data_IF_544321822444
#
_entry.id   IF_544321822444
#
_cell.length_a   1.000
_cell.length_b   1.000
_cell.length_c   1.000
_cell.angle_alpha   90.00
_cell.angle_beta   90.00
_cell.angle_gamma   90.00
#
_symmetry.space_group_name_H-M   'P 1'
#
loop_
_entity.id
_entity.type
_entity.pdbx_description
1 polymer ?
#
# COMPACT_ATOMS: atom_id res chain seq x y z
N UNK A 1 5.67 -12.39 40.86
CA UNK A 1 4.96 -12.97 42.24
C UNK A 1 4.87 -14.43 42.08
N UNK A 2 4.26 -14.71 40.88
CA UNK A 2 3.67 -15.67 40.31
C UNK A 2 4.98 -16.41 39.99
N UNK A 3 6.15 -16.35 39.60
CA UNK A 3 7.13 -17.47 39.55
C UNK A 3 7.98 -17.93 40.29
N UNK A 4 8.24 -17.06 41.88
CA UNK A 4 8.38 -17.48 42.98
C UNK A 4 7.51 -17.46 44.35
N UNK A 5 6.20 -17.36 44.56
CA UNK A 5 5.32 -17.86 45.24
C UNK A 5 5.08 -19.33 45.72
N UNK A 6 5.61 -20.14 45.23
CA UNK A 6 5.96 -21.73 45.89
C UNK A 6 7.53 -21.30 46.59
N UNK A 7 8.12 -20.30 46.55
CA UNK A 7 9.31 -20.80 47.10
C UNK A 7 9.48 -19.71 48.82
N UNK A 8 8.59 -18.29 48.16
CA UNK A 8 8.59 -17.46 49.03
C UNK A 8 7.03 -17.00 49.17
N UNK A 9 7.01 -16.42 50.99
CA UNK A 9 5.65 -15.97 51.01
C UNK A 9 5.37 -14.41 49.95
N UNK A 10 3.87 -14.39 49.72
CA UNK A 10 3.41 -13.44 49.13
C UNK A 10 4.41 -11.98 49.28
N UNK A 11 3.84 -11.79 50.79
CA UNK A 11 4.18 -10.99 51.66
C UNK A 11 5.70 -10.39 51.66
N UNK A 12 6.59 -11.52 51.86
CA UNK A 12 8.16 -11.47 51.96
C UNK A 12 8.57 -10.88 50.54
N UNK A 13 7.86 -11.74 49.70
CA UNK A 13 8.09 -11.12 47.91
C UNK A 13 7.61 -9.05 47.81
N UNK A 14 6.74 -9.03 48.17
CA UNK A 14 5.97 -7.43 47.57
C UNK A 14 7.14 -6.43 48.74
N UNK A 15 7.45 -6.98 49.91
CA UNK A 15 8.07 -5.83 50.92
C UNK A 15 9.33 -6.39 50.55
N UNK A 16 10.52 -6.73 49.95
CA UNK A 16 11.05 -7.16 49.02
C UNK A 16 11.24 -6.02 47.98
N UNK A 17 10.31 -6.25 47.49
CA UNK A 17 10.18 -5.31 46.01
C UNK A 17 10.16 -4.15 45.97
N UNK A 18 9.12 -4.16 47.41
CA UNK A 18 9.11 -2.39 47.46
C UNK A 18 10.45 -1.36 48.24
N UNK A 19 11.11 -2.45 48.58
CA UNK A 19 12.79 -2.14 49.18
C UNK A 19 13.75 -1.43 48.11
N UNK A 20 13.45 -2.48 47.49
CA UNK A 20 14.82 -2.25 46.32
C UNK A 20 14.40 -1.35 44.79
N UNK A 21 13.21 -1.63 44.51
CA UNK A 21 12.84 -0.37 43.74
C UNK A 21 12.38 0.73 43.42
N UNK A 22 13.07 1.48 42.77
CA UNK A 22 12.32 2.90 42.43
C UNK A 22 11.09 2.97 42.63
N UNK A 23 9.91 3.51 42.77
CA UNK A 23 8.51 3.40 42.14
C UNK A 23 7.85 2.84 43.24
N UNK A 24 8.45 2.13 44.25
CA UNK A 24 7.58 1.30 44.85
C UNK A 24 7.18 -0.54 44.03
N UNK A 25 6.42 -0.74 44.57
CA UNK A 25 6.03 -2.31 44.56
C UNK A 25 4.34 -2.39 44.80
N UNK A 26 4.06 -3.29 44.00
CA UNK A 26 2.57 -3.92 44.66
C UNK A 26 2.33 -3.97 46.39
N UNK A 27 1.02 -3.99 46.78
CA UNK A 27 1.28 -4.85 48.25
C UNK A 27 0.44 -6.17 48.17
N UNK A 28 0.80 -6.81 49.18
CA UNK A 28 0.55 -8.48 49.12
C UNK A 28 -1.18 -8.48 49.24
N UNK A 29 -1.99 -7.67 49.69
CA UNK A 29 -3.18 -7.37 49.67
C UNK A 29 -3.86 -7.10 48.43
N UNK A 30 -2.96 -5.47 47.61
CA UNK A 30 -3.56 -5.62 45.98
C UNK A 30 -3.21 -6.67 45.41
N UNK A 31 -1.91 -8.16 45.74
CA UNK A 31 -2.07 -8.46 44.63
C UNK A 31 -3.16 -9.41 44.65
N UNK A 32 -3.31 -9.95 45.69
CA UNK A 32 -4.13 -11.07 46.57
C UNK A 32 -5.95 -10.17 45.71
N UNK A 33 -6.23 -8.76 45.96
CA UNK A 33 -7.20 -8.58 45.19
C UNK A 33 -7.27 -8.25 43.77
N UNK A 34 -6.06 -8.32 43.21
CA UNK A 34 -5.84 -8.37 41.17
C UNK A 34 -6.21 -9.63 41.21
N UNK A 35 -5.69 -10.83 41.81
CA UNK A 35 -5.66 -12.12 41.55
C UNK A 35 -7.19 -12.72 41.32
N UNK A 36 -7.91 -12.27 42.37
CA UNK A 36 -9.33 -12.55 42.69
C UNK A 36 -10.49 -11.70 42.15
N UNK A 37 -9.79 -10.77 41.12
CA UNK A 37 -10.77 -9.80 40.26
C UNK A 37 -11.06 -10.71 38.94
N UNK A 38 -10.16 -11.53 38.53
CA UNK A 38 -10.34 -11.87 37.37
C UNK A 38 -9.58 -10.72 36.39
N UNK A 39 -9.96 -11.20 35.05
CA UNK A 39 -9.97 -10.26 34.17
C UNK A 39 -10.90 -9.33 33.69
N UNK A 40 -10.72 -7.63 34.44
CA UNK A 40 -11.17 -7.06 33.76
C UNK A 40 -12.32 -6.78 32.74
N UNK A 41 -13.83 -5.77 32.51
CA UNK A 41 -14.12 -5.93 31.38
C UNK A 41 -13.38 -5.25 30.57
N UNK A 42 -13.02 -3.84 30.57
CA UNK A 42 -11.60 -3.38 29.80
C UNK A 42 -10.40 -4.31 29.61
N UNK A 43 -10.20 -5.47 29.87
CA UNK A 43 -9.14 -6.67 29.50
C UNK A 43 -9.74 -7.20 28.55
N UNK A 44 -11.08 -7.98 28.81
CA UNK A 44 -11.46 -8.42 27.66
C UNK A 44 -11.59 -8.10 26.65
N UNK A 45 -12.24 -6.60 26.70
CA UNK A 45 -12.74 -5.83 25.54
C UNK A 45 -11.44 -5.52 24.67
N UNK A 46 -10.21 -5.28 25.24
CA UNK A 46 -8.90 -4.95 24.76
C UNK A 46 -8.09 -6.33 24.11
N UNK A 47 -8.62 -7.74 24.58
CA UNK A 47 -8.24 -9.03 23.58
C UNK A 47 -8.97 -9.16 22.73
N UNK A 48 -10.20 -9.36 22.70
CA UNK A 48 -10.89 -8.76 21.23
C UNK A 48 -10.13 -7.91 20.06
N UNK A 49 -10.60 -7.05 20.81
CA UNK A 49 -9.68 -5.70 19.68
C UNK A 49 -8.27 -5.98 19.35
N UNK A 50 -7.49 -6.47 20.24
CA UNK A 50 -5.71 -6.84 19.73
C UNK A 50 -6.07 -7.90 18.83
N UNK A 51 -7.60 -8.79 18.78
CA UNK A 51 -7.48 -10.16 18.29
C UNK A 51 -7.90 -9.62 16.65
N UNK A 52 -8.60 -8.53 16.70
CA UNK A 52 -9.31 -7.83 15.30
C UNK A 52 -8.08 -6.70 14.65
N UNK A 53 -7.42 -6.34 15.33
CA UNK A 53 -6.15 -5.63 15.18
C UNK A 53 -4.99 -6.55 14.72
N UNK A 54 -4.67 -7.59 14.66
CA UNK A 54 -4.09 -8.81 14.17
C UNK A 54 -4.29 -8.84 13.46
N UNK A 55 -5.84 -8.98 12.76
CA UNK A 55 -6.10 -10.05 11.68
C UNK A 55 -6.26 -8.71 10.71
N UNK A 56 -6.70 -7.35 11.09
CA UNK A 56 -6.05 -6.57 10.01
C UNK A 56 -4.96 -5.83 9.79
N UNK A 57 -4.18 -6.01 10.82
CA UNK A 57 -2.86 -6.06 9.92
C UNK A 57 -2.02 -6.94 9.46
N UNK A 58 -2.18 -8.34 9.16
CA UNK A 58 -2.17 -9.33 8.68
C UNK A 58 -2.92 -9.68 7.00
N UNK A 59 -3.96 -8.77 6.69
CA UNK A 59 -5.05 -8.86 6.05
C UNK A 59 -4.55 -7.89 5.07
N UNK A 60 -3.63 -7.04 5.60
CA UNK A 60 -2.84 -5.78 4.71
C UNK A 60 -1.53 -5.68 4.75
N UNK A 61 -1.02 -6.90 4.45
CA UNK A 61 0.47 -7.07 3.84
C UNK A 61 1.37 -6.24 5.08
N UNK A 62 1.00 -6.43 6.53
CA UNK A 62 1.79 -6.17 7.44
C UNK A 62 1.73 -4.61 7.84
N UNK A 63 1.78 -3.70 6.50
CA UNK A 63 1.97 -2.33 6.64
C UNK A 63 1.14 -1.54 7.48
N UNK A 64 -0.03 -1.84 7.71
CA UNK A 64 -1.16 -0.68 8.67
C UNK A 64 0.09 -0.13 9.98
N UNK A 65 0.49 1.06 9.83
CA UNK A 65 0.56 1.94 10.78
C UNK A 65 -0.42 2.42 11.53
N UNK A 66 -0.46 3.00 13.06
CA UNK A 66 -1.75 3.69 13.99
C UNK A 66 -2.88 4.15 13.05
N UNK A 67 -2.38 5.08 11.87
CA UNK A 67 -3.09 6.34 11.26
C UNK A 67 -4.38 5.19 10.42
N UNK A 68 -3.47 4.37 9.58
CA UNK A 68 -4.61 3.05 8.80
C UNK A 68 -5.22 2.49 9.56
N UNK A 69 -4.41 1.61 10.72
CA UNK A 69 -5.13 1.08 11.26
C UNK A 69 -6.20 1.60 12.36
N UNK A 70 -5.88 2.85 12.68
CA UNK A 70 -7.42 3.72 13.50
C UNK A 70 -8.69 3.70 12.23
N UNK A 71 -8.20 4.13 10.75
CA UNK A 71 -9.38 4.25 10.06
C UNK A 71 -9.78 2.57 9.56
N UNK A 72 -9.11 2.02 9.59
CA UNK A 72 -9.66 0.85 9.34
C UNK A 72 -10.42 0.34 10.31
N UNK A 73 -10.29 0.23 11.59
CA UNK A 73 -11.57 0.24 12.98
C UNK A 73 -12.31 0.90 12.41
N UNK A 74 -12.28 1.78 12.47
CA UNK A 74 -13.58 2.97 11.97
C UNK A 74 -14.50 2.21 11.19
N UNK A 75 -13.82 1.78 10.37
CA UNK A 75 -14.39 1.31 9.05
C UNK A 75 -15.87 -0.17 9.52
N UNK A 76 -15.09 -0.91 10.35
CA UNK A 76 -15.38 -2.03 10.45
C UNK A 76 -16.56 -1.43 11.83
N UNK A 77 -16.71 -0.34 11.88
CA UNK A 77 -17.67 0.20 13.05
C UNK A 77 -17.28 0.08 14.42
N UNK A 78 -16.06 -0.16 14.69
CA UNK A 78 -15.31 0.13 16.14
C UNK A 78 -14.84 1.38 16.47
N UNK A 79 -15.53 1.94 17.07
CA UNK A 79 -15.28 3.52 17.72
C UNK A 79 -14.19 3.24 18.71
N UNK A 80 -13.26 3.43 18.44
CA UNK A 80 -11.60 3.96 19.17
C UNK A 80 -11.10 5.29 18.98
N UNK A 81 -9.99 5.77 20.29
CA UNK A 81 -9.33 6.83 20.32
C UNK A 81 -8.33 6.38 19.34
N UNK A 82 -7.17 6.92 18.29
CA UNK A 82 -5.84 6.61 17.82
C UNK A 82 -5.17 7.12 18.81
N UNK A 83 -5.05 7.11 20.33
CA UNK A 83 -3.78 6.49 21.14
C UNK A 83 -4.36 5.31 21.52
N UNK A 84 -5.64 4.46 22.09
CA UNK A 84 -5.84 3.28 21.73
C UNK A 84 -5.38 2.75 21.26
N UNK A 85 -5.59 2.90 19.90
CA UNK A 85 -5.39 2.31 18.56
C UNK A 85 -3.71 1.41 18.39
N UNK A 86 -3.32 3.00 18.80
CA UNK A 86 -1.67 2.69 19.31
C UNK A 86 -0.78 2.06 20.33
N UNK A 87 -1.98 1.75 21.53
CA UNK A 87 -1.92 1.18 22.87
C UNK A 87 -1.78 -0.25 22.04
N UNK A 88 -2.72 -0.71 21.59
CA UNK A 88 -3.79 -2.05 21.19
C UNK A 88 -2.56 -2.55 20.57
N UNK A 89 -1.99 -1.74 19.37
CA UNK A 89 -1.08 -2.35 18.53
C UNK A 89 0.45 -2.85 18.99
N UNK A 90 0.71 -2.20 20.16
CA UNK A 90 1.87 -2.04 20.71
C UNK A 90 1.69 -3.84 21.92
N UNK A 91 0.52 -3.76 22.56
CA UNK A 91 -0.30 -5.39 22.73
C UNK A 91 -0.14 -6.67 21.62
N UNK A 92 -0.76 -6.10 20.72
CA UNK A 92 -0.19 -7.22 19.19
C UNK A 92 0.69 -7.47 19.39
N UNK A 93 1.75 -6.47 19.72
CA UNK A 93 3.30 -6.83 18.57
C UNK A 93 3.17 -5.76 17.40
N UNK A 94 2.36 -5.59 16.75
CA UNK A 94 2.55 -5.52 15.33
C UNK A 94 3.06 -3.98 15.10
N UNK A 95 3.34 -3.25 14.05
CA UNK A 95 3.91 -1.81 13.03
C UNK A 95 3.96 -1.42 12.03
N UNK A 96 3.56 -0.47 11.69
CA UNK A 96 3.71 0.04 10.86
C UNK A 96 4.83 -0.23 9.70
N UNK A 97 5.00 -0.65 8.89
CA UNK A 97 6.22 -0.98 7.67
C UNK A 97 6.32 0.79 7.04
N UNK A 98 7.54 1.16 7.53
CA UNK A 98 8.41 2.17 6.97
C UNK A 98 8.39 2.36 5.53
N UNK A 99 8.79 2.95 4.60
CA UNK A 99 9.16 2.90 3.25
C UNK A 99 10.65 3.24 3.60
N UNK A 100 11.26 2.04 3.26
CA UNK A 100 12.68 1.39 2.56
C UNK A 100 13.47 2.75 1.54
N UNK A 101 14.72 2.96 1.82
CA UNK A 101 15.66 3.84 0.58
C UNK A 101 15.34 2.78 -0.78
N UNK A 102 14.78 2.88 -1.85
CA UNK A 102 15.30 2.88 -2.79
C UNK A 102 16.53 3.18 -3.82
N UNK A 103 17.06 2.33 -4.11
CA UNK A 103 18.35 2.81 -5.05
C UNK A 103 18.10 3.29 -5.81
N UNK A 104 18.21 4.73 -6.36
CA UNK A 104 18.37 4.96 -7.93
C UNK A 104 18.84 4.19 -8.79
N UNK A 105 17.82 3.38 -9.71
CA UNK A 105 18.40 2.86 -10.98
C UNK A 105 18.06 3.18 -11.78
N UNK A 106 17.67 4.42 -11.99
CA UNK A 106 17.50 5.09 -13.66
C UNK A 106 18.57 5.18 -14.47
N UNK A 107 18.48 4.81 -15.81
CA UNK A 107 19.64 5.16 -16.75
C UNK A 107 19.04 5.86 -17.59
N UNK A 108 19.75 7.17 -18.08
CA UNK A 108 19.78 8.25 -18.99
C UNK A 108 19.55 7.64 -20.42
N UNK A 109 18.64 7.77 -20.98
CA UNK A 109 18.04 7.16 -22.52
C UNK A 109 19.28 8.19 -23.35
N UNK A 110 19.74 7.47 -24.61
CA UNK A 110 20.43 7.87 -25.24
C UNK A 110 20.14 8.74 -26.91
N UNK A 111 18.90 8.67 -26.91
CA UNK A 111 18.03 9.55 -27.71
C UNK A 111 16.62 9.92 -27.31
N UNK A 112 17.11 11.59 -28.33
CA UNK A 112 15.79 12.32 -27.88
C UNK A 112 14.53 12.13 -27.44
N UNK A 113 13.59 12.38 -26.75
CA UNK A 113 12.27 12.01 -26.90
C UNK A 113 11.25 13.22 -26.98
N UNK A 114 10.34 12.97 -27.98
CA UNK A 114 9.93 14.04 -28.75
C UNK A 114 8.38 14.25 -28.86
N UNK A 115 8.22 13.69 -27.44
CA UNK A 115 6.91 13.88 -26.84
C UNK A 115 6.48 15.01 -26.16
N UNK A 116 5.71 15.72 -25.87
CA UNK A 116 5.37 16.85 -25.30
C UNK A 116 5.50 16.69 -23.68
N UNK A 117 5.63 17.45 -22.65
CA UNK A 117 4.98 17.30 -21.24
C UNK A 117 4.01 18.16 -21.54
N UNK A 118 2.60 17.51 -21.14
CA UNK A 118 1.30 17.57 -21.13
C UNK A 118 0.91 18.20 -20.02
N UNK A 119 1.83 17.54 -19.03
CA UNK A 119 1.50 17.25 -17.26
C UNK A 119 2.51 18.73 -16.51
N UNK A 120 2.86 19.05 -17.12
CA UNK A 120 3.98 20.65 -16.59
C UNK A 120 4.01 20.36 -14.66
N UNK A 121 4.21 18.83 -14.68
CA UNK A 121 4.19 18.86 -13.04
C UNK A 121 3.17 18.58 -12.48
N UNK A 122 2.18 19.34 -12.91
CA UNK A 122 0.76 19.17 -12.31
C UNK A 122 0.19 17.58 -12.17
N UNK A 123 0.77 16.95 -11.29
CA UNK A 123 0.02 15.45 -11.32
C UNK A 123 -1.57 15.49 -10.53
N UNK A 124 -2.48 16.04 -11.04
CA UNK A 124 -3.87 16.51 -10.70
C UNK A 124 -4.56 16.29 -11.87
N UNK A 125 -6.04 15.39 -11.63
CA UNK A 125 -6.68 15.20 -12.42
C UNK A 125 -7.97 15.60 -11.62
N UNK A 126 -9.37 16.19 -12.15
CA UNK A 126 -10.43 16.95 -12.16
C UNK A 126 -11.31 15.84 -11.86
N UNK A 127 -10.95 14.51 -12.81
CA UNK A 127 -12.08 13.34 -12.63
C UNK A 127 -11.02 11.76 -13.11
N UNK A 128 -11.99 11.18 -12.94
CA UNK A 128 -10.99 9.10 -13.10
C UNK A 128 -11.13 9.34 -15.23
N UNK A 129 -10.06 8.48 -15.41
CA UNK A 129 -9.63 8.46 -16.85
C UNK A 129 -9.28 10.18 -17.09
N UNK A 130 -8.78 10.86 -17.03
CA UNK A 130 -8.19 12.28 -17.42
C UNK A 130 -6.92 11.71 -17.72
N UNK A 131 -5.88 11.43 -16.81
CA UNK A 131 -4.34 11.24 -16.35
C UNK A 131 -4.33 10.24 -15.89
N UNK A 132 -3.07 9.33 -17.01
CA UNK A 132 -2.66 8.23 -16.40
C UNK A 132 -1.51 8.42 -16.11
N UNK A 133 -1.10 7.60 -15.59
CA UNK A 133 0.90 7.27 -15.68
C UNK A 133 1.08 5.89 -15.18
N UNK A 134 2.23 5.82 -16.00
CA UNK A 134 2.97 4.79 -16.19
C UNK A 134 4.13 4.72 -16.11
N UNK A 135 4.57 3.50 -15.78
CA UNK A 135 6.06 3.03 -15.54
C UNK A 135 6.31 1.33 -14.94
N UNK A 136 7.73 0.85 -15.06
CA UNK A 136 7.92 -0.43 -15.80
C UNK A 136 9.27 -0.86 -14.20
N UNK A 137 8.70 -1.63 -13.18
CA UNK A 137 9.63 -2.23 -12.71
C UNK A 137 10.43 -3.45 -12.32
N UNK A 138 10.90 -3.58 -11.93
CA UNK A 138 11.72 -5.38 -11.90
C UNK A 138 11.48 -6.30 -10.89
N UNK A 139 11.79 -7.39 -10.58
CA UNK A 139 11.31 -8.52 -9.70
C UNK A 139 12.47 -9.51 -9.91
N UNK A 140 13.47 -9.66 -8.90
CA UNK A 140 13.99 -10.41 -9.04
C UNK A 140 13.46 -12.00 -8.00
N UNK A 141 14.12 -13.04 -9.02
CA UNK A 141 13.31 -14.37 -8.67
C UNK A 141 14.73 -15.15 -9.02
N UNK A 142 14.67 -16.58 -8.60
CA UNK A 142 15.77 -17.37 -8.99
C UNK A 142 15.80 -17.76 -10.42
N UNK A 143 14.71 -17.82 -11.08
CA UNK A 143 15.26 -18.29 -12.63
C UNK A 143 15.34 -16.80 -13.76
N UNK A 144 16.07 -16.23 -12.81
CA UNK A 144 16.09 -14.41 -13.31
C UNK A 144 15.17 -13.30 -13.10
N UNK A 145 15.45 -12.60 -13.63
CA UNK A 145 14.41 -11.26 -13.97
C UNK A 145 13.03 -11.58 -14.55
N UNK A 146 12.16 -10.89 -13.45
CA UNK A 146 10.46 -10.48 -14.10
C UNK A 146 10.21 -8.57 -14.10
N UNK A 147 9.66 -8.45 -15.07
CA UNK A 147 9.70 -7.29 -15.11
C UNK A 147 7.89 -7.21 -14.99
N UNK A 148 7.24 -5.96 -14.34
CA UNK A 148 5.82 -5.33 -14.02
C UNK A 148 5.95 -3.98 -14.74
N UNK A 149 5.04 -3.88 -15.18
CA UNK A 149 4.36 -2.54 -15.97
C UNK A 149 3.04 -2.15 -14.76
N UNK A 150 3.19 -1.15 -14.73
CA UNK A 150 1.53 -0.24 -13.98
C UNK A 150 1.53 0.71 -14.97
N UNK A 151 -0.02 0.99 -14.91
CA UNK A 151 -0.82 1.92 -15.61
C UNK A 151 -2.19 2.55 -14.22
N UNK A 152 -1.79 4.05 -13.84
CA UNK A 152 -2.46 4.16 -12.75
C UNK A 152 -2.99 5.44 -12.79
N UNK A 153 -4.22 5.38 -12.61
CA UNK A 153 -5.31 6.89 -12.64
C UNK A 153 -4.95 7.57 -11.45
N UNK A 154 -4.46 8.79 -12.19
CA UNK A 154 -4.10 9.84 -11.26
C UNK A 154 -5.03 10.18 -10.10
N UNK A 155 -6.37 10.10 -10.54
CA UNK A 155 -7.38 10.92 -9.76
C UNK A 155 -7.41 9.87 -8.61
N UNK A 156 -8.23 8.42 -9.08
CA UNK A 156 -8.62 7.45 -7.97
C UNK A 156 -7.26 7.06 -7.36
N UNK A 157 -6.06 6.82 -7.86
CA UNK A 157 -5.08 6.14 -7.78
C UNK A 157 -5.28 4.46 -7.72
N UNK A 158 -6.36 4.46 -8.43
CA UNK A 158 -6.95 2.89 -9.00
C UNK A 158 -5.76 2.38 -10.04
N UNK A 159 -5.04 1.15 -9.88
CA UNK A 159 -4.28 0.65 -11.02
C UNK A 159 -5.34 -0.08 -11.57
N UNK A 160 -5.44 0.48 -13.46
CA UNK A 160 -6.51 0.49 -14.32
C UNK A 160 -5.60 -0.68 -15.36
N UNK A 161 -4.18 -1.13 -15.25
CA UNK A 161 -3.43 -1.75 -16.40
C UNK A 161 -2.68 -2.22 -15.43
N UNK A 162 -1.98 -3.79 -15.44
CA UNK A 162 -0.47 -4.13 -15.03
C UNK A 162 -0.36 -5.38 -16.08
N UNK A 163 0.99 -5.68 -16.13
CA UNK A 163 1.18 -7.09 -16.99
C UNK A 163 2.72 -7.23 -16.12
N UNK A 164 2.92 -8.86 -16.23
CA UNK A 164 4.52 -9.12 -16.03
C UNK A 164 4.67 -10.26 -17.63
N UNK A 165 6.05 -9.58 -17.05
CA UNK A 165 7.05 -10.58 -18.79
C UNK A 165 8.17 -10.84 -17.89
N UNK A 166 9.18 -12.38 -18.27
CA UNK A 166 9.89 -11.95 -18.28
C UNK A 166 11.14 -11.23 -19.02
N UNK A 167 10.33 -10.67 -20.08
CA UNK A 167 10.95 -9.53 -21.02
C UNK A 167 10.12 -8.19 -21.33
N UNK A 168 11.58 -7.07 -21.48
CA UNK A 168 11.06 -5.74 -21.47
C UNK A 168 10.34 -5.26 -22.93
N UNK A 169 9.90 -6.18 -23.58
CA UNK A 169 9.71 -6.04 -25.26
C UNK A 169 8.52 -5.28 -24.72
N UNK A 170 8.13 -4.36 -25.62
CA UNK A 170 7.00 -3.48 -25.40
C UNK A 170 5.48 -4.22 -25.71
N UNK A 171 5.60 -5.15 -26.85
CA UNK A 171 4.58 -5.94 -27.08
C UNK A 171 4.02 -6.75 -26.38
N UNK A 172 5.13 -7.45 -25.12
CA UNK A 172 5.00 -8.41 -24.17
C UNK A 172 4.33 -7.75 -22.91
N UNK A 173 4.66 -6.51 -22.87
CA UNK A 173 4.39 -5.61 -21.25
C UNK A 173 3.80 -4.68 -21.11
N UNK A 174 4.16 -3.44 -21.50
CA UNK A 174 3.68 -2.31 -21.32
C UNK A 174 2.33 -2.17 -22.50
N UNK A 175 2.50 -2.71 -23.54
CA UNK A 175 1.38 -2.91 -24.67
C UNK A 175 0.02 -3.41 -23.81
N UNK A 176 0.67 -4.87 -22.93
CA UNK A 176 -0.33 -5.65 -22.42
C UNK A 176 -1.00 -4.48 -20.83
N UNK A 177 0.00 -3.75 -20.52
CA UNK A 177 -0.73 -3.13 -19.16
C UNK A 177 -1.15 -2.12 -20.15
N UNK A 178 -1.28 -0.98 -21.11
CA UNK A 178 -2.23 -0.38 -21.56
C UNK A 178 -3.10 -0.77 -22.24
N UNK A 179 -3.18 -2.02 -22.99
CA UNK A 179 -4.12 -2.54 -23.24
C UNK A 179 -5.98 -3.12 -22.33
N UNK A 180 -5.19 -3.38 -21.30
CA UNK A 180 -6.27 -3.97 -19.73
C UNK A 180 -6.71 -2.34 -19.33
N UNK A 181 -6.13 -1.44 -19.56
CA UNK A 181 -6.39 -0.17 -18.89
C UNK A 181 -7.32 0.17 -19.93
N UNK A 182 -7.43 0.54 -21.07
CA UNK A 182 -8.09 0.82 -22.26
C UNK A 182 -9.39 0.18 -22.00
N UNK A 183 -9.32 -1.20 -22.02
CA UNK A 183 -10.61 -2.10 -21.84
C UNK A 183 -11.43 -1.89 -20.58
N UNK A 184 -10.62 -1.62 -19.14
CA UNK A 184 -11.67 -1.14 -18.19
C UNK A 184 -12.08 0.46 -18.28
N UNK A 185 -11.46 1.07 -18.78
CA UNK A 185 -12.02 2.61 -19.20
C UNK A 185 -13.46 3.10 -20.08
N UNK A 186 -14.90 3.23 -19.34
CA UNK A 186 -15.30 3.72 -20.23
C UNK A 186 -15.32 4.43 -21.45
N UNK A 187 -14.38 5.19 -21.17
CA UNK A 187 -14.21 6.20 -22.05
C UNK A 187 -12.48 6.94 -21.78
N UNK A 188 -12.11 6.94 -22.87
CA UNK A 188 -10.80 7.80 -22.95
C UNK A 188 -10.59 8.99 -23.66
N UNK A 189 -11.53 9.70 -24.09
CA UNK A 189 -11.54 11.46 -24.58
C UNK A 189 -11.05 12.03 -23.76
N UNK A 190 -10.28 12.46 -24.08
CA UNK A 190 -9.46 13.91 -23.80
C UNK A 190 -8.55 12.56 -22.82
N UNK A 191 -8.37 11.77 -21.92
CA UNK A 191 -7.20 11.06 -21.65
C UNK A 191 -5.82 11.50 -21.97
N UNK A 192 -4.74 11.85 -21.05
CA UNK A 192 -3.55 11.82 -21.32
C UNK A 192 -3.03 10.91 -20.31
N UNK A 193 -2.03 10.30 -21.09
CA UNK A 193 -1.19 8.98 -20.90
C UNK A 193 0.21 9.59 -20.68
N UNK A 194 0.77 9.97 -19.08
CA UNK A 194 2.18 10.19 -19.13
C UNK A 194 3.00 8.94 -18.70
N UNK A 195 4.05 8.97 -19.49
CA UNK A 195 5.44 7.96 -18.74
C UNK A 195 6.69 8.67 -18.76
N UNK A 196 7.58 8.03 -18.59
CA UNK A 196 8.99 8.39 -18.41
C UNK A 196 9.69 8.13 -20.02
N UNK A 197 10.90 8.56 -20.42
CA UNK A 197 11.21 8.19 -21.45
C UNK A 197 11.81 6.53 -21.68
N UNK A 198 11.23 5.79 -20.96
CA UNK A 198 11.96 4.32 -21.35
C UNK A 198 11.27 4.35 -22.77
N UNK A 199 12.30 3.57 -23.69
CA UNK A 199 12.40 3.01 -24.78
C UNK A 199 10.96 2.60 -25.41
N UNK A 200 10.11 1.16 -24.31
CA UNK A 200 8.98 1.12 -24.64
C UNK A 200 8.49 2.12 -24.54
N UNK A 201 8.16 3.13 -24.23
CA UNK A 201 7.08 3.90 -24.11
C UNK A 201 7.11 5.08 -25.22
N UNK A 202 7.95 4.92 -25.89
CA UNK A 202 8.29 5.50 -27.47
C UNK A 202 8.34 4.09 -28.72
N UNK A 203 8.09 3.32 -28.27
CA UNK A 203 8.17 2.62 -29.74
C UNK A 203 6.63 2.77 -30.30
N UNK A 204 6.69 2.63 -31.76
CA UNK A 204 5.79 3.16 -32.78
C UNK A 204 4.42 2.45 -32.01
N UNK A 205 4.44 0.65 -31.94
CA UNK A 205 3.02 0.06 -31.61
C UNK A 205 2.65 0.47 -30.58
N UNK A 206 3.59 0.97 -29.49
CA UNK A 206 2.56 1.67 -28.37
C UNK A 206 1.97 3.14 -28.28
N UNK A 207 2.39 3.93 -29.30
CA UNK A 207 1.66 5.17 -29.68
C UNK A 207 1.05 5.13 -30.67
N UNK A 208 0.90 4.49 -31.26
CA UNK A 208 -0.36 3.87 -32.63
C UNK A 208 -1.60 3.20 -31.36
N UNK A 209 -1.03 2.31 -30.64
CA UNK A 209 -2.06 2.46 -29.96
C UNK A 209 -2.80 3.39 -29.07
N UNK A 210 -2.17 4.13 -28.26
CA UNK A 210 -2.99 5.36 -27.84
C UNK A 210 -3.49 6.27 -28.76
N UNK A 211 -2.86 6.40 -29.92
CA UNK A 211 -3.57 6.88 -31.06
C UNK A 211 -5.09 6.64 -31.46
N UNK A 212 -5.12 5.18 -31.52
CA UNK A 212 -6.32 4.69 -31.64
C UNK A 212 -7.28 4.47 -30.93
N UNK A 213 -7.15 5.22 -29.87
CA UNK A 213 -7.83 5.13 -28.55
C UNK A 213 -8.30 6.91 -28.62
N UNK A 214 -7.48 7.35 -29.12
CA UNK A 214 -7.71 9.22 -28.59
C UNK A 214 -7.23 9.35 -27.59
N UNK A 215 -6.01 8.76 -26.64
CA UNK A 215 -4.91 9.11 -25.75
C UNK A 215 -4.00 9.88 -26.05
N UNK A 216 -3.67 11.09 -25.16
CA UNK A 216 -3.00 12.08 -25.61
C UNK A 216 -1.68 11.53 -24.90
N UNK A 217 -0.52 10.76 -25.66
CA UNK A 217 0.74 10.50 -25.51
C UNK A 217 1.94 11.65 -24.98
N UNK A 218 2.27 11.30 -23.21
CA UNK A 218 2.97 12.99 -22.49
C UNK A 218 4.28 12.30 -21.48
N UNK A 219 5.39 12.81 -21.72
CA UNK A 219 6.28 12.78 -21.58
C UNK A 219 7.14 13.78 -20.26
N UNK A 220 7.59 13.21 -19.21
CA UNK A 220 8.79 14.51 -18.61
C UNK A 220 10.01 15.01 -19.11
N UNK A 221 10.35 15.61 -18.64
CA UNK A 221 11.50 16.07 -18.76
C UNK A 221 12.93 15.45 -18.73
N UNK A 222 13.76 15.33 -19.72
CA UNK A 222 14.63 14.35 -19.44
C UNK A 222 15.81 15.01 -18.08
N UNK A 223 15.42 13.92 -17.28
CA UNK A 223 16.27 13.30 -16.17
C UNK A 223 16.11 14.44 -14.46
N UNK A 224 14.56 14.71 -14.85
CA UNK A 224 13.64 15.07 -13.81
C UNK A 224 12.94 13.62 -12.77
N UNK A 225 13.56 13.24 -11.78
CA UNK A 225 12.43 12.06 -10.85
C UNK A 225 11.50 12.56 -10.21
N UNK A 226 10.98 13.94 -10.64
CA UNK A 226 9.73 14.60 -10.26
C UNK A 226 8.45 14.13 -11.09
N UNK A 227 8.75 13.85 -12.44
CA UNK A 227 7.85 13.92 -13.21
C UNK A 227 7.10 12.59 -13.32
N UNK A 228 7.91 11.88 -12.66
CA UNK A 228 6.65 10.18 -12.20
C UNK A 228 6.73 9.79 -10.92
N UNK A 229 6.65 11.17 -10.07
CA UNK A 229 6.52 10.59 -8.58
C UNK A 229 5.29 9.66 -8.53
N UNK A 230 4.67 9.57 -9.11
CA UNK A 230 3.21 8.71 -8.93
C UNK A 230 3.73 7.26 -8.95
N UNK A 231 4.19 6.96 -10.50
CA UNK A 231 4.10 5.86 -10.96
C UNK A 231 5.15 5.38 -10.02
N UNK A 232 6.09 5.90 -9.60
CA UNK A 232 7.22 5.55 -8.95
C UNK A 232 6.63 5.01 -7.37
N UNK A 233 5.94 5.96 -6.57
CA UNK A 233 5.67 5.23 -5.51
C UNK A 233 4.55 4.12 -5.51
N UNK A 234 3.55 3.85 -6.59
CA UNK A 234 3.07 2.61 -6.95
C UNK A 234 4.15 1.51 -6.93
N UNK A 235 5.33 1.81 -7.93
CA UNK A 235 6.42 0.70 -8.13
C UNK A 235 7.00 0.71 -6.16
N UNK A 236 7.33 1.54 -5.69
CA UNK A 236 8.12 1.65 -4.77
C UNK A 236 6.88 0.77 -3.50
N UNK A 237 5.78 0.93 -3.60
CA UNK A 237 4.58 0.38 -2.48
C UNK A 237 4.92 -0.97 -2.75
N UNK A 238 4.56 -1.48 -4.36
CA UNK A 238 4.65 -2.85 -4.76
C UNK A 238 5.91 -3.74 -4.01
N UNK A 239 6.97 -3.05 -4.45
CA UNK A 239 8.24 -3.44 -3.71
C UNK A 239 7.93 -3.86 -2.48
N UNK A 240 7.75 -2.75 -1.70
CA UNK A 240 8.28 -2.90 -0.18
C UNK A 240 6.83 -3.80 0.56
N UNK A 241 5.87 -3.45 0.45
CA UNK A 241 4.44 -3.91 0.24
C UNK A 241 4.36 -5.48 0.00
N UNK A 242 4.75 -6.35 -1.20
CA UNK A 242 4.59 -7.35 -1.60
C UNK A 242 6.04 -8.65 -2.12
N UNK A 243 7.28 -7.60 -2.71
CA UNK A 243 8.05 -8.36 -3.27
C UNK A 243 9.48 -8.07 -2.70
N UNK A 244 9.41 -7.51 -1.77
CA UNK A 244 10.76 -7.46 -0.52
C UNK A 244 10.16 -8.71 0.85
N UNK A 245 9.33 -8.94 0.64
CA UNK A 245 8.47 -9.73 1.61
C UNK A 245 8.86 -11.88 1.72
N UNK A 246 9.38 -12.17 0.22
CA UNK A 246 10.04 -13.22 0.43
C UNK A 246 10.72 -13.27 -0.82
N UNK A 247 11.13 -14.56 -1.06
CA UNK A 247 12.01 -15.02 -2.08
C UNK A 247 11.38 -15.74 -3.28
N UNK A 248 10.99 -15.15 -4.02
CA UNK A 248 10.02 -15.43 -5.81
C UNK A 248 11.15 -16.36 -6.33
N UNK A 249 10.53 -17.39 -6.93
CA UNK A 249 11.09 -18.97 -7.64
C UNK A 249 10.94 -18.35 -9.15
N UNK A 250 9.60 -18.28 -9.53
CA UNK A 250 9.85 -18.26 -10.87
C UNK A 250 8.22 -17.16 -10.98
N UNK A 251 8.16 -16.66 -12.60
CA UNK A 251 6.89 -15.87 -12.98
C UNK A 251 5.66 -15.51 -12.30
N UNK A 252 5.49 -17.46 -13.01
CA UNK A 252 3.97 -17.32 -12.04
C UNK A 252 3.52 -17.30 -11.11
N UNK A 253 4.42 -17.08 -9.81
CA UNK A 253 4.41 -16.82 -8.59
C UNK A 253 4.46 -15.77 -8.30
N UNK A 254 5.00 -14.80 -8.87
CA UNK A 254 4.99 -13.17 -8.80
C UNK A 254 3.77 -12.65 -9.69
N UNK A 255 3.24 -13.21 -10.58
CA UNK A 255 2.11 -13.06 -11.14
C UNK A 255 0.51 -12.90 -10.19
N UNK A 256 0.38 -14.29 -9.57
CA UNK A 256 -0.89 -14.82 -9.16
C UNK A 256 -0.72 -13.82 -7.91
N UNK A 257 0.71 -13.47 -7.37
CA UNK A 257 0.78 -12.36 -6.28
C UNK A 257 0.53 -11.12 -6.33
N UNK A 258 0.60 -10.74 -7.54
CA UNK A 258 0.54 -9.23 -8.17
C UNK A 258 -0.98 -9.12 -8.08
N UNK A 259 -1.60 -10.39 -8.55
CA UNK A 259 -3.01 -10.24 -9.04
C UNK A 259 -3.56 -9.94 -7.74
N UNK A 260 -3.83 -11.09 -6.63
CA UNK A 260 -3.78 -10.12 -5.42
C UNK A 260 -3.71 -9.17 -4.98
N UNK A 261 -2.39 -8.57 -4.96
CA UNK A 261 -2.05 -7.34 -4.19
C UNK A 261 -2.62 -6.33 -5.23
N UNK A 262 -2.84 -5.95 -6.55
CA UNK A 262 -3.43 -5.55 -7.11
C UNK A 262 -4.88 -5.21 -6.66
N UNK A 263 -6.03 -6.25 -6.56
CA UNK A 263 -6.79 -6.04 -5.95
C UNK A 263 -7.19 -5.52 -4.94
N UNK A 264 -6.30 -5.79 -3.81
CA UNK A 264 -6.51 -5.13 -2.72
C UNK A 264 -5.82 -3.83 -2.48
N UNK A 265 -5.08 -3.27 -3.45
CA UNK A 265 -4.55 -2.09 -3.62
C UNK A 265 -6.00 -1.49 -3.97
N UNK A 266 -6.76 -2.00 -4.80
CA UNK A 266 -7.54 -1.06 -5.54
C UNK A 266 -8.94 -0.90 -4.50
N UNK A 267 -9.81 -2.36 -3.96
CA UNK A 267 -10.45 -2.57 -3.26
C UNK A 267 -10.43 -2.42 -1.72
N UNK A 268 -8.87 -2.74 -1.25
CA UNK A 268 -8.85 -2.71 0.21
C UNK A 268 -8.14 -2.05 0.76
N UNK A 269 -7.25 -1.45 -0.12
CA UNK A 269 -5.80 -0.65 0.78
C UNK A 269 -6.57 0.58 0.69
N UNK A 270 -6.11 1.36 1.98
CA UNK A 270 -6.21 2.55 2.65
C UNK A 270 -5.36 3.40 1.91
N UNK A 271 -5.77 4.86 1.25
CA UNK A 271 -4.90 5.47 0.48
C UNK A 271 -4.95 7.08 1.50
N UNK A 272 -3.89 7.92 2.24
CA UNK A 272 -4.15 8.95 2.68
C UNK A 272 -4.69 9.67 1.64
N UNK A 273 -3.68 9.93 0.58
CA UNK A 273 -4.14 11.08 -0.75
C UNK A 273 -5.60 10.77 -0.82
N UNK A 274 -6.45 10.34 -0.80
CA UNK A 274 -7.73 9.78 -0.62
C UNK A 274 -8.68 9.44 0.41
N UNK A 275 -8.21 10.35 1.58
CA UNK A 275 -8.92 10.47 2.67
C UNK A 275 -9.05 9.44 3.53
N UNK A 276 -8.38 8.26 3.65
CA UNK A 276 -7.82 6.95 3.64
C UNK A 276 -9.37 6.06 3.19
N UNK A 277 -9.84 6.29 1.97
CA UNK A 277 -10.31 5.29 1.37
C UNK A 277 -10.06 4.70 0.27
N UNK A 278 -10.46 3.41 0.10
CA UNK A 278 -9.97 2.83 -1.12
C UNK A 278 -9.94 3.68 -2.60
N UNK A 279 -9.38 3.80 -4.04
CA UNK A 279 -9.39 3.55 -5.17
C UNK A 279 -10.81 3.46 -5.50
N UNK A 280 -11.33 2.49 -5.47
CA UNK A 280 -12.72 2.28 -5.89
C UNK A 280 -13.98 2.89 -5.40
N UNK A 281 -13.98 3.17 -3.89
CA UNK A 281 -14.68 3.37 -2.80
C UNK A 281 -14.64 5.33 -3.30
N UNK A 282 -13.33 5.56 -3.35
CA UNK A 282 -13.00 6.92 -3.76
C UNK A 282 -14.02 7.53 -5.65
N UNK A 283 -13.51 6.78 -6.25
CA UNK A 283 -14.42 6.66 -7.64
C UNK A 283 -16.16 6.98 -7.49
N UNK A 284 -16.71 6.16 -6.79
CA UNK A 284 -17.62 5.77 -6.67
C UNK A 284 -18.87 6.85 -6.06
N UNK A 285 -17.88 7.45 -5.33
CA UNK A 285 -18.13 8.73 -4.12
C UNK A 285 -18.42 9.89 -4.98
N UNK A 286 -17.21 10.08 -6.34
CA UNK A 286 -17.08 11.36 -6.94
C UNK A 286 -17.99 11.22 -8.18
N UNK A 287 -18.26 9.93 -9.19
CA UNK A 287 -19.23 9.81 -9.65
C UNK A 287 -20.52 10.77 -9.34
N UNK A 288 -20.67 11.92 -10.33
CA UNK A 288 -22.12 12.59 -10.32
C UNK A 288 -22.81 11.37 -10.16
N UNK A 289 -24.16 11.43 -9.21
CA UNK A 289 -25.13 10.61 -9.32
C UNK A 289 -26.16 11.12 -10.11
N UNK A 290 -26.05 10.09 -11.02
CA UNK A 290 -27.44 10.57 -11.99
C UNK A 290 -28.91 10.10 -11.63
N UNK A 291 -29.50 10.80 -10.93
CA UNK A 291 -30.35 10.86 -10.42
C UNK A 291 -31.40 10.85 -11.60
N UNK A 292 -31.89 9.23 -11.68
CA UNK A 292 -33.07 8.82 -13.02
C UNK A 292 -34.53 10.05 -12.22
N UNK A 293 -34.50 10.46 -13.30
CA UNK A 293 -35.78 11.54 -13.36
C UNK A 293 -36.96 10.34 -13.57
#
# INVERSE_FOLDING_TARGET
>A
IDEYRNRFSVEFICKTLKKNRAGGFITSRGYRQSKARGVSASGVRDAVLVERISAIHRDNYGIYGVRKMWHALHRDGIDIGREQTARLMRLAGVSGKGKGRSPMTTRTPQRPDLRPDLVEREFKAEGPNKLWVADITYVRTKKGFVYAAFVTDVYSRRIVGWALSDSMRTEALPLQALNQAIASAEETTGLIHHSDHGSQYVSVVYNERLAQHGIAASTGTVGDSYDNALAENVNGSYKNELIHTRRWDEVVEVEIATFEWVSWWNETRLHQSLGYRTPVSYTHLTLPTICSV
#
